data_IF_959985654752
#
_entry.id   IF_959985654752
#
_cell.length_a   1.000
_cell.length_b   1.000
_cell.length_c   1.000
_cell.angle_alpha   90.00
_cell.angle_beta   90.00
_cell.angle_gamma   90.00
#
_symmetry.space_group_name_H-M   'P 1'
#
loop_
_entity.id
_entity.type
_entity.pdbx_description
1 polymer ?
#
# COMPACT_ATOMS: atom_id res chain seq x y z
N UNK A 1 -8.35 -2.55 -57.40
CA UNK A 1 -7.47 -2.01 -55.79
C UNK A 1 -6.11 -2.72 -55.72
N UNK A 2 -5.23 -1.98 -55.31
CA UNK A 2 -4.13 -2.14 -55.19
C UNK A 2 -3.65 -2.94 -53.98
N UNK A 3 -2.73 -3.94 -54.12
CA UNK A 3 -2.06 -4.87 -53.04
C UNK A 3 -1.44 -3.96 -52.16
N UNK A 4 -1.38 -3.69 -51.01
CA UNK A 4 -0.75 -3.07 -50.09
C UNK A 4 0.58 -3.24 -50.29
N UNK A 5 1.10 -1.80 -50.68
CA UNK A 5 2.86 -1.84 -51.39
C UNK A 5 3.50 -1.11 -49.97
N UNK A 6 3.24 -1.95 -48.98
CA UNK A 6 4.57 -1.94 -48.11
C UNK A 6 5.56 -2.69 -47.82
N UNK A 7 6.83 -2.91 -46.73
CA UNK A 7 7.93 -4.21 -47.12
C UNK A 7 7.21 -5.02 -46.17
N UNK A 8 7.94 -6.05 -46.92
CA UNK A 8 7.06 -7.55 -46.39
C UNK A 8 7.37 -7.96 -45.13
N UNK A 9 8.51 -7.10 -44.37
CA UNK A 9 8.90 -7.60 -42.80
C UNK A 9 7.78 -6.91 -42.09
N UNK A 10 6.85 -5.62 -42.63
CA UNK A 10 5.92 -5.48 -41.52
C UNK A 10 4.48 -6.37 -41.22
N UNK A 11 4.41 -7.30 -42.41
CA UNK A 11 3.14 -8.46 -42.46
C UNK A 11 3.12 -9.20 -40.92
N UNK A 12 3.93 -9.37 -40.34
CA UNK A 12 3.64 -9.68 -38.97
C UNK A 12 3.79 -9.08 -37.62
N UNK A 13 4.31 -7.62 -38.06
CA UNK A 13 3.54 -6.71 -37.47
C UNK A 13 2.46 -6.56 -37.14
N UNK A 14 1.64 -6.19 -38.48
CA UNK A 14 0.24 -5.96 -38.48
C UNK A 14 -0.57 -7.41 -38.37
N UNK A 15 -0.32 -8.29 -38.55
CA UNK A 15 -0.88 -9.87 -37.71
C UNK A 15 -1.04 -9.52 -36.36
N UNK A 16 0.41 -9.26 -35.76
CA UNK A 16 0.36 -9.33 -34.39
C UNK A 16 -0.31 -8.24 -33.61
N UNK A 17 -0.34 -7.20 -34.68
CA UNK A 17 -1.28 -6.05 -33.91
C UNK A 17 -2.67 -5.93 -34.32
N UNK A 18 -3.11 -6.48 -35.10
CA UNK A 18 -4.86 -6.59 -35.15
C UNK A 18 -4.95 -7.90 -34.37
N UNK A 19 -4.19 -8.94 -34.63
CA UNK A 19 -4.95 -10.15 -33.30
C UNK A 19 -4.94 -9.46 -31.93
N UNK A 20 -4.05 -8.56 -31.33
CA UNK A 20 -3.83 -8.12 -30.18
C UNK A 20 -4.72 -6.97 -30.30
N UNK A 21 -5.96 -6.30 -31.21
CA UNK A 21 -6.87 -5.35 -31.43
C UNK A 21 -8.46 -6.18 -31.23
N UNK A 22 -7.81 -7.19 -31.70
CA UNK A 22 -9.36 -8.31 -31.83
C UNK A 22 -9.40 -8.98 -29.96
N UNK A 23 -8.06 -9.24 -29.68
CA UNK A 23 -8.22 -9.94 -28.36
C UNK A 23 -8.76 -8.79 -26.89
N UNK A 24 -8.08 -7.40 -27.16
CA UNK A 24 -8.69 -6.01 -26.33
C UNK A 24 -10.16 -6.01 -26.68
N UNK A 25 -10.56 -6.23 -27.80
CA UNK A 25 -11.89 -5.93 -28.21
C UNK A 25 -12.96 -7.16 -27.62
N UNK A 26 -12.40 -8.31 -27.78
CA UNK A 26 -13.48 -9.51 -27.22
C UNK A 26 -13.15 -9.53 -25.63
N UNK A 27 -12.03 -8.65 -25.16
CA UNK A 27 -12.51 -8.47 -23.47
C UNK A 27 -13.24 -7.33 -23.05
N UNK A 28 -13.52 -6.50 -23.82
CA UNK A 28 -14.38 -5.06 -23.72
C UNK A 28 -15.84 -5.14 -24.09
N UNK A 29 -15.81 -6.17 -25.30
CA UNK A 29 -17.71 -6.42 -25.48
C UNK A 29 -18.52 -6.41 -24.21
N UNK A 30 -18.05 -7.55 -23.61
CA UNK A 30 -19.09 -8.18 -21.79
C UNK A 30 -19.28 -6.32 -21.46
N UNK A 31 -18.38 -5.30 -21.41
CA UNK A 31 -18.63 -3.96 -20.62
C UNK A 31 -18.94 -3.25 -21.82
N UNK A 32 -18.95 -3.31 -23.15
CA UNK A 32 -19.70 -2.24 -23.69
C UNK A 32 -21.12 -2.87 -23.76
N UNK A 33 -21.15 -4.33 -23.74
CA UNK A 33 -22.96 -4.64 -23.77
C UNK A 33 -23.83 -4.13 -22.23
N UNK A 34 -23.19 -4.76 -21.33
CA UNK A 34 -23.69 -4.73 -20.14
C UNK A 34 -24.26 -3.23 -19.58
N UNK A 35 -25.19 -2.96 -19.51
CA UNK A 35 -25.77 -1.45 -18.95
C UNK A 35 -24.74 -1.32 -18.01
N UNK A 36 -24.61 0.25 -17.61
CA UNK A 36 -23.63 0.54 -16.46
C UNK A 36 -24.66 0.89 -15.18
N UNK A 37 -26.23 1.04 -15.28
CA UNK A 37 -26.55 1.04 -14.39
C UNK A 37 -27.39 -0.62 -13.67
N UNK A 38 -27.13 -1.38 -14.70
CA UNK A 38 -26.98 -2.60 -13.85
C UNK A 38 -25.55 -3.02 -13.53
N UNK A 39 -24.29 -2.84 -13.69
CA UNK A 39 -23.41 -3.10 -13.32
C UNK A 39 -22.91 -2.53 -11.57
N UNK A 40 -23.82 -0.91 -11.41
CA UNK A 40 -23.93 -0.74 -10.26
C UNK A 40 -25.10 -1.36 -9.55
N UNK A 41 -25.77 -2.24 -9.66
CA UNK A 41 -26.77 -2.71 -8.68
C UNK A 41 -26.11 -4.01 -8.45
N UNK A 42 -25.23 -4.17 -8.94
CA UNK A 42 -24.90 -6.13 -9.18
C UNK A 42 -23.33 -5.61 -7.91
N UNK A 43 -22.57 -4.25 -8.48
CA UNK A 43 -21.29 -4.48 -7.89
C UNK A 43 -21.35 -3.88 -6.24
N UNK A 44 -20.37 -4.01 -5.26
CA UNK A 44 -20.17 -2.47 -4.19
C UNK A 44 -19.91 -1.65 -4.97
N UNK A 45 -19.92 -0.45 -4.04
CA UNK A 45 -19.65 0.62 -4.73
C UNK A 45 -17.99 0.79 -4.59
N UNK A 46 -16.96 0.08 -3.94
CA UNK A 46 -15.95 0.34 -3.98
C UNK A 46 -15.35 -0.75 -5.40
N UNK A 47 -16.26 -1.87 -6.04
CA UNK A 47 -15.58 -2.77 -6.86
C UNK A 47 -16.25 -1.97 -8.48
N UNK A 48 -17.16 -1.16 -8.00
CA UNK A 48 -17.64 -0.03 -9.08
C UNK A 48 -16.45 1.44 -9.32
N UNK A 49 -16.23 1.71 -8.22
CA UNK A 49 -15.22 2.46 -8.11
C UNK A 49 -13.65 1.92 -8.77
N UNK A 50 -13.50 0.43 -8.35
CA UNK A 50 -12.18 -0.06 -9.53
C UNK A 50 -12.29 0.02 -11.06
N UNK A 51 -13.61 -0.42 -11.07
CA UNK A 51 -14.00 -1.28 -12.50
C UNK A 51 -14.09 0.22 -13.77
N UNK A 52 -14.70 1.34 -13.15
CA UNK A 52 -14.66 2.46 -13.89
C UNK A 52 -13.00 3.12 -13.62
N UNK A 53 -12.25 2.99 -12.87
CA UNK A 53 -10.76 3.33 -13.43
C UNK A 53 -9.68 2.27 -13.78
N UNK A 54 -10.38 1.50 -13.62
CA UNK A 54 -9.20 0.53 -15.00
C UNK A 54 -10.02 0.46 -16.28
N UNK A 55 -11.38 1.04 -16.78
CA UNK A 55 -12.18 1.09 -17.98
C UNK A 55 -10.78 2.57 -18.28
N UNK A 56 -11.23 3.71 -17.60
CA UNK A 56 -10.75 4.90 -18.13
C UNK A 56 -8.97 4.66 -18.11
N UNK A 57 -8.33 3.70 -17.27
CA UNK A 57 -6.62 3.71 -17.72
C UNK A 57 -6.88 3.23 -19.24
N UNK A 58 -7.62 2.27 -19.18
CA UNK A 58 -7.68 1.34 -20.50
C UNK A 58 -8.13 2.42 -21.85
N UNK A 59 -9.32 3.19 -21.68
CA UNK A 59 -9.45 3.92 -22.74
C UNK A 59 -8.23 4.69 -22.88
N UNK A 60 -7.52 5.67 -21.94
CA UNK A 60 -6.46 6.18 -22.52
C UNK A 60 -5.05 5.60 -22.76
N UNK A 61 -4.86 4.45 -22.21
CA UNK A 61 -3.83 3.75 -23.04
C UNK A 61 -4.47 3.36 -24.59
N UNK A 62 -5.32 2.90 -25.24
CA UNK A 62 -5.79 3.00 -26.31
C UNK A 62 -5.11 4.37 -27.04
N UNK A 63 -6.04 5.38 -26.41
CA UNK A 63 -5.36 6.48 -27.00
C UNK A 63 -3.90 7.07 -26.91
N UNK A 64 -3.13 6.41 -26.19
CA UNK A 64 -1.99 6.49 -26.22
C UNK A 64 -1.64 5.76 -27.07
N UNK A 65 -1.91 4.58 -27.60
CA UNK A 65 -1.70 3.83 -28.91
C UNK A 65 -1.92 4.21 -30.06
N UNK A 66 -3.32 4.89 -30.01
CA UNK A 66 -3.98 5.82 -31.51
C UNK A 66 -2.80 6.85 -31.74
N UNK A 67 -2.27 7.92 -30.44
CA UNK A 67 -1.16 9.17 -30.70
C UNK A 67 -0.27 8.37 -31.58
N UNK A 68 0.47 7.19 -31.41
CA UNK A 68 1.76 6.57 -31.56
C UNK A 68 1.31 6.45 -33.34
N UNK A 69 0.11 5.54 -33.77
CA UNK A 69 -0.08 5.82 -35.13
C UNK A 69 0.29 6.46 -36.03
N UNK A 70 -0.58 8.06 -35.33
CA UNK A 70 -0.47 9.01 -36.09
C UNK A 70 1.06 10.02 -35.84
N UNK A 71 2.17 8.81 -35.28
CA UNK A 71 3.39 9.80 -34.97
C UNK A 71 3.44 11.08 -34.20
N UNK A 72 2.65 10.97 -33.28
CA UNK A 72 2.32 11.98 -32.28
C UNK A 72 3.04 11.54 -30.89
N UNK A 73 4.20 12.17 -30.56
CA UNK A 73 5.05 11.76 -29.19
C UNK A 73 4.08 11.79 -27.65
N UNK A 74 3.05 10.42 -27.59
CA UNK A 74 2.28 10.66 -26.27
C UNK A 74 2.92 11.16 -25.35
N UNK A 75 4.33 11.64 -25.04
CA UNK A 75 4.69 12.03 -23.84
C UNK A 75 5.01 13.41 -23.56
N UNK A 76 4.59 14.06 -24.43
CA UNK A 76 4.27 15.34 -24.70
C UNK A 76 2.91 15.70 -24.85
N UNK A 77 2.14 14.78 -24.67
CA UNK A 77 0.47 14.64 -24.85
C UNK A 77 0.36 14.94 -23.90
N UNK A 78 -0.92 16.04 -23.57
CA UNK A 78 -1.98 15.54 -22.24
C UNK A 78 -2.17 14.59 -21.65
N UNK A 79 -2.65 13.32 -22.61
CA UNK A 79 -2.64 12.29 -21.85
C UNK A 79 -1.25 11.56 -21.00
N UNK A 80 -0.56 11.85 -20.84
CA UNK A 80 0.64 11.86 -19.57
C UNK A 80 -0.37 12.15 -18.69
N UNK A 81 -0.55 13.11 -18.52
CA UNK A 81 -1.02 13.76 -16.95
C UNK A 81 -2.50 12.81 -16.69
N UNK A 82 -3.29 12.74 -17.44
CA UNK A 82 -4.63 11.61 -17.16
C UNK A 82 -4.28 10.47 -16.55
N UNK A 83 -3.27 9.51 -17.36
CA UNK A 83 -2.84 8.12 -16.96
C UNK A 83 -1.90 8.38 -15.35
N UNK A 84 -1.22 9.53 -15.07
CA UNK A 84 -0.80 10.06 -13.35
C UNK A 84 -1.72 10.45 -12.88
N UNK A 85 -2.82 11.01 -13.43
CA UNK A 85 -3.57 11.25 -12.21
C UNK A 85 -4.94 10.07 -12.17
N UNK A 86 -5.21 9.09 -13.24
CA UNK A 86 -5.78 7.91 -12.62
C UNK A 86 -4.54 6.84 -12.10
N UNK A 87 -3.37 6.93 -12.47
CA UNK A 87 -2.76 6.45 -11.02
C UNK A 87 -2.42 6.53 -9.64
N UNK A 88 -2.89 7.99 -9.53
CA UNK A 88 -3.34 8.85 -8.24
C UNK A 88 -4.72 8.16 -7.63
N UNK A 89 -5.18 8.32 -8.42
CA UNK A 89 -7.01 7.68 -7.55
C UNK A 89 -6.91 6.40 -7.80
N UNK A 90 -5.53 5.57 -8.24
CA UNK A 90 -5.59 3.64 -7.89
C UNK A 90 -5.10 3.76 -6.30
N UNK A 91 -3.81 4.48 -6.71
CA UNK A 91 -3.40 4.87 -4.84
C UNK A 91 -4.33 4.88 -3.71
N UNK A 92 -5.24 5.50 -4.18
CA UNK A 92 -6.30 6.38 -3.12
C UNK A 92 -7.42 5.04 -2.94
N UNK A 93 -7.38 4.32 -4.06
CA UNK A 93 -8.33 3.13 -3.81
C UNK A 93 -7.56 1.86 -2.60
N UNK A 94 -5.94 2.03 -3.07
CA UNK A 94 -5.47 0.96 -2.22
C UNK A 94 -5.64 1.36 -0.75
N UNK A 95 -5.43 2.39 -0.10
CA UNK A 95 -4.97 3.54 0.98
C UNK A 95 -6.78 2.93 1.32
N UNK A 96 -7.61 2.95 0.87
CA UNK A 96 -8.88 3.03 1.73
C UNK A 96 -9.44 1.55 1.79
N UNK A 97 -8.70 0.61 0.84
CA UNK A 97 -8.69 -0.63 1.29
C UNK A 97 -7.80 -1.60 2.43
N UNK A 98 -6.62 -0.69 2.25
CA UNK A 98 -5.55 -1.27 3.64
C UNK A 98 -5.78 -0.17 4.84
N UNK A 99 -6.63 0.49 4.42
CA UNK A 99 -7.35 1.20 5.93
C UNK A 99 -8.56 0.61 6.91
N UNK A 100 -9.12 -0.77 5.93
CA UNK A 100 -9.95 -1.64 6.65
C UNK A 100 -8.69 -2.54 7.79
N UNK A 101 -7.25 -2.27 7.37
CA UNK A 101 -6.33 -3.35 8.16
C UNK A 101 -5.54 -2.79 9.32
N UNK A 102 -6.31 -0.87 9.07
CA UNK A 102 -5.07 -0.59 9.78
C UNK A 102 -5.02 -0.40 11.62
N UNK A 103 -4.21 -0.20 12.16
CA UNK A 103 -4.38 -0.54 13.98
C UNK A 103 -5.37 0.61 14.22
N UNK A 104 -6.13 0.30 14.84
CA UNK A 104 -7.66 1.29 15.81
C UNK A 104 -7.15 1.91 17.01
N UNK A 105 -6.80 3.22 17.13
CA UNK A 105 -6.35 3.73 18.24
C UNK A 105 -7.87 3.18 19.42
N UNK A 106 -6.87 2.75 20.68
CA UNK A 106 -8.19 2.62 21.54
C UNK A 106 -8.43 3.76 22.64
N UNK A 107 -9.63 4.39 21.79
CA UNK A 107 -9.99 5.40 22.00
C UNK A 107 -10.27 5.78 23.18
N UNK A 108 -10.75 4.47 24.34
CA UNK A 108 -10.82 4.98 25.62
C UNK A 108 -9.60 4.78 26.78
N UNK A 109 -8.25 4.40 26.45
CA UNK A 109 -7.15 4.38 26.79
C UNK A 109 -6.17 5.93 26.28
N UNK A 110 -6.96 6.80 25.11
CA UNK A 110 -6.69 7.76 24.87
C UNK A 110 -7.67 8.90 25.38
N UNK A 111 -8.66 8.77 26.24
CA UNK A 111 -9.60 9.29 26.69
C UNK A 111 -9.49 9.37 28.27
N UNK A 112 -8.58 8.49 28.91
CA UNK A 112 -8.21 7.96 30.04
C UNK A 112 -6.81 9.21 29.94
N UNK A 113 -5.91 8.88 29.17
CA UNK A 113 -4.56 9.74 29.14
C UNK A 113 -5.17 11.73 29.51
N UNK A 114 -5.95 11.81 28.35
CA UNK A 114 -6.60 12.75 28.24
C UNK A 114 -7.11 13.24 29.99
N UNK A 115 -7.60 12.88 29.76
CA UNK A 115 -8.24 12.49 31.65
C UNK A 115 -7.23 12.92 32.68
N UNK A 116 -6.28 12.06 32.94
CA UNK A 116 -5.69 12.48 33.68
C UNK A 116 -4.19 13.48 33.57
N UNK A 117 -3.70 13.67 32.72
CA UNK A 117 -3.14 15.04 32.37
C UNK A 117 -3.88 16.14 32.52
N UNK A 118 -5.29 16.50 32.36
CA UNK A 118 -5.98 17.82 32.70
C UNK A 118 -6.36 17.78 34.32
N UNK A 119 -6.08 16.40 34.94
CA UNK A 119 -6.54 16.39 36.48
C UNK A 119 -5.56 16.54 37.19
N UNK A 120 -3.98 16.31 36.53
CA UNK A 120 -3.09 16.32 37.33
C UNK A 120 -2.00 17.91 37.13
N UNK A 121 -2.66 18.77 36.41
CA UNK A 121 -2.50 20.46 35.80
C UNK A 121 -3.63 21.13 37.12
N UNK A 122 -4.02 20.44 38.23
CA UNK A 122 -5.09 21.18 39.47
C UNK A 122 -4.16 20.67 40.67
N UNK A 123 -3.67 20.05 41.11
CA UNK A 123 -3.38 19.37 41.89
C UNK A 123 -1.64 19.71 42.27
N UNK A 124 -0.82 20.49 41.31
CA UNK A 124 0.33 20.62 40.84
C UNK A 124 0.28 21.88 41.60
N UNK A 125 -0.39 22.82 42.17
CA UNK A 125 -0.20 24.05 42.61
C UNK A 125 -0.06 23.98 44.23
N UNK A 126 -0.38 22.68 44.83
CA UNK A 126 -0.33 23.07 46.25
C UNK A 126 0.83 21.82 47.08
N UNK A 127 1.97 21.56 46.66
CA UNK A 127 3.25 20.98 47.44
C UNK A 127 4.20 21.41 47.26
N UNK A 128 4.43 22.66 47.62
CA UNK A 128 5.59 23.16 47.93
C UNK A 128 6.01 22.96 49.32
N UNK A 129 7.03 21.93 49.70
CA UNK A 129 7.75 22.55 51.17
C UNK A 129 8.51 20.81 51.35
N UNK A 130 9.70 21.68 51.21
CA UNK A 130 11.25 20.48 52.34
C UNK A 130 11.35 19.26 51.77
N UNK A 131 12.99 19.33 51.57
CA UNK A 131 14.01 18.47 50.92
C UNK A 131 15.20 18.52 52.51
N UNK A 132 15.69 17.55 52.68
CA UNK A 132 15.80 15.71 52.55
C UNK A 132 16.87 15.27 53.88
N UNK A 133 17.05 14.22 53.84
CA UNK A 133 17.79 13.23 54.23
C UNK A 133 17.50 11.52 54.50
N UNK A 134 19.08 11.01 54.15
CA UNK A 134 19.61 9.70 54.96
C UNK A 134 18.73 8.17 55.05
N UNK A 135 19.61 7.34 54.42
CA UNK A 135 19.82 5.92 54.42
C UNK A 135 18.80 5.05 55.12
N UNK A 136 18.77 3.96 54.49
CA UNK A 136 19.39 2.46 54.68
C UNK A 136 18.57 1.62 56.28
N UNK A 137 17.41 0.76 55.44
CA UNK A 137 17.50 -1.06 55.62
C UNK A 137 17.00 -1.80 56.80
N UNK A 138 15.58 -2.22 56.01
CA UNK A 138 15.15 -3.26 56.41
C UNK A 138 14.94 -3.75 57.93
N UNK A 139 14.27 -5.45 57.74
CA UNK A 139 13.78 -6.01 57.04
C UNK A 139 12.14 -6.87 57.82
N UNK A 140 11.92 -8.03 56.85
CA UNK A 140 10.57 -8.51 56.95
C UNK A 140 10.33 -9.70 58.29
N UNK A 141 9.05 -9.77 58.37
CA UNK A 141 8.91 -12.13 58.19
C UNK A 141 7.87 -12.43 57.81
N UNK A 142 7.88 -13.16 57.14
CA UNK A 142 7.13 -14.58 56.24
C UNK A 142 6.35 -15.39 56.84
N UNK A 143 4.98 -15.93 56.48
CA UNK A 143 4.50 -17.35 55.91
C UNK A 143 3.70 -17.27 55.11
N UNK A 144 4.31 -18.08 53.59
CA UNK A 144 4.62 -19.99 53.60
C UNK A 144 3.36 -20.25 53.02
N UNK A 145 2.80 -20.96 51.87
CA UNK A 145 3.94 -22.07 51.34
C UNK A 145 3.55 -22.76 49.94
N UNK A 146 4.71 -22.99 49.64
CA UNK A 146 4.64 -24.54 48.78
C UNK A 146 3.93 -24.30 47.25
N UNK A 147 3.82 -24.61 45.99
CA UNK A 147 5.58 -25.15 45.45
C UNK A 147 5.38 -25.46 43.99
N UNK A 148 5.93 -26.09 42.69
CA UNK A 148 7.22 -26.19 42.77
C UNK A 148 8.46 -25.82 41.57
N UNK A 149 9.24 -26.41 41.43
CA UNK A 149 10.07 -25.79 40.26
C UNK A 149 10.87 -27.31 40.28
N UNK A 150 11.82 -27.66 39.55
CA UNK A 150 12.87 -27.19 38.58
C UNK A 150 13.03 -27.67 36.94
N UNK A 151 14.04 -27.77 36.33
CA UNK A 151 15.55 -26.83 36.43
C UNK A 151 15.88 -26.38 35.17
N UNK A 152 17.33 -24.95 35.37
CA UNK A 152 17.23 -24.99 33.58
C UNK A 152 18.84 -25.52 33.21
N UNK A 153 19.36 -25.44 31.78
CA UNK A 153 20.42 -25.58 31.01
C UNK A 153 20.88 -24.50 30.45
N UNK A 154 22.20 -23.77 30.79
CA UNK A 154 22.76 -22.97 30.06
C UNK A 154 23.39 -23.49 28.63
N UNK A 155 23.34 -22.43 27.65
CA UNK A 155 24.57 -22.11 27.09
C UNK A 155 24.33 -20.95 25.96
N UNK A 156 25.56 -20.34 25.79
CA UNK A 156 26.26 -19.30 25.08
C UNK A 156 25.65 -19.17 23.57
N UNK A 157 25.35 -18.52 22.94
CA UNK A 157 26.48 -18.02 21.98
C UNK A 157 26.00 -15.76 21.03
N UNK A 158 27.68 -15.24 20.84
CA UNK A 158 27.17 -14.00 20.03
C UNK A 158 27.11 -14.64 18.52
N UNK A 159 26.62 -13.51 17.93
CA UNK A 159 26.78 -13.02 16.50
C UNK A 159 25.63 -11.89 16.77
N UNK A 160 26.85 -10.60 16.16
CA UNK A 160 27.51 -10.15 15.59
C UNK A 160 26.63 -9.27 14.20
N UNK A 161 26.88 -7.92 14.28
CA UNK A 161 25.91 -7.01 13.61
C UNK A 161 26.79 -6.83 12.73
N UNK A 162 26.85 -7.20 11.37
CA UNK A 162 28.12 -6.23 10.35
C UNK A 162 27.70 -6.35 8.61
N UNK A 163 27.99 -5.48 8.26
CA UNK A 163 27.44 -4.52 7.02
C UNK A 163 27.92 -5.12 5.40
N UNK A 164 27.09 -5.62 5.20
CA UNK A 164 27.20 -5.33 3.23
C UNK A 164 28.16 -4.80 2.71
N UNK A 165 29.19 -5.54 1.85
CA UNK A 165 30.17 -4.81 1.01
C UNK A 165 30.24 -6.09 0.29
N UNK A 166 29.41 -6.13 -1.02
CA UNK A 166 29.90 -7.13 -2.09
C UNK A 166 30.62 -6.27 -3.23
N UNK A 167 31.91 -6.89 -3.09
CA UNK A 167 32.94 -6.50 -4.53
C UNK A 167 32.74 -7.35 -5.24
N UNK A 168 32.63 -7.51 -6.83
CA UNK A 168 33.05 -8.33 -7.62
C UNK A 168 34.55 -8.35 -7.90
N UNK A 169 35.14 -9.64 -7.91
CA UNK A 169 36.17 -9.74 -8.68
C UNK A 169 35.72 -10.34 -10.02
N UNK A 170 36.07 -10.08 -11.07
CA UNK A 170 36.12 -10.71 -12.39
C UNK A 170 37.69 -11.15 -12.65
N UNK A 171 38.32 -12.22 -12.32
CA UNK A 171 39.41 -12.72 -13.80
C UNK A 171 39.44 -14.19 -14.12
N UNK A 172 40.01 -14.65 -15.09
CA UNK A 172 39.79 -15.65 -15.92
C UNK A 172 38.35 -16.09 -16.51
#
# INVERSE_FOLDING_TARGET
MSEDDYPEELNDVFKSFDSSLRNVMTVMTPLLETERSEIVRKLPSLDVAKLDLVTAYAVNSMFWGFLLTQGVNPKLHPVKQELERIKTYMTKIKDIEERKYAPKLAKEAAKRFVRSAMFEQNESKTKETINPSSEELQPNPLKETKSKTPKKHKRSKKFNHDKKKKKRKLDS
#
